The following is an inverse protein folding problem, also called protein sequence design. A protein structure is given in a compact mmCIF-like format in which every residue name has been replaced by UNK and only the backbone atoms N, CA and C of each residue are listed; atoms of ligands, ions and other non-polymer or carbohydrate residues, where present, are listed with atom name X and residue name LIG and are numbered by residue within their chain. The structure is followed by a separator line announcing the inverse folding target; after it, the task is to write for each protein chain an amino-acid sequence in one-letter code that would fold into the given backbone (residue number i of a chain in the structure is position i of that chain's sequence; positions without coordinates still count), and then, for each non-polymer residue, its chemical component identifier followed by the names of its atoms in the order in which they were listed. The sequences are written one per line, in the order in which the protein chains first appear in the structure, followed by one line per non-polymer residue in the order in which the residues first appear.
data_IF_327036903340
#
_entry.id   IF_327036903340
#
_cell.length_a   1.000
_cell.length_b   1.000
_cell.length_c   1.000
_cell.angle_alpha   90.00
_cell.angle_beta   90.00
_cell.angle_gamma   90.00
#
_symmetry.space_group_name_H-M   'P 1'
#
loop_
_entity.id
_entity.type
_entity.pdbx_description
1 polymer ?
#
# COMPACT_ATOMS: atom_id res chain seq x y z
N UNK A 1 110.88 -22.88 -15.41
CA UNK A 1 111.13 -21.30 -14.66
C UNK A 1 109.77 -20.01 -15.46
N UNK A 2 108.87 -20.08 -14.18
CA UNK A 2 107.49 -19.24 -15.03
C UNK A 2 108.00 -17.79 -14.82
N UNK A 3 107.62 -17.34 -16.38
CA UNK A 3 107.81 -15.75 -16.34
C UNK A 3 106.20 -15.19 -15.60
N UNK A 4 106.32 -14.36 -14.54
CA UNK A 4 105.67 -14.27 -14.01
C UNK A 4 105.06 -12.61 -14.18
N UNK A 5 105.83 -12.18 -14.73
CA UNK A 5 104.99 -10.87 -15.39
C UNK A 5 104.32 -10.91 -16.55
N UNK A 6 104.23 -11.90 -17.10
CA UNK A 6 103.37 -11.92 -18.53
C UNK A 6 101.88 -12.86 -17.99
N UNK A 7 102.10 -13.92 -17.15
CA UNK A 7 100.45 -13.91 -16.70
C UNK A 7 99.97 -13.30 -15.93
N UNK A 8 100.64 -12.24 -14.86
CA UNK A 8 99.80 -10.90 -14.52
C UNK A 8 99.42 -10.52 -15.45
N UNK A 9 99.61 -10.29 -16.38
CA UNK A 9 98.49 -9.21 -17.64
C UNK A 9 97.52 -10.02 -18.32
N UNK A 10 98.07 -10.94 -18.63
CA UNK A 10 96.51 -11.63 -18.97
C UNK A 10 95.72 -12.02 -17.91
N UNK A 11 95.77 -11.79 -16.81
CA UNK A 11 94.85 -11.93 -15.56
C UNK A 11 94.26 -10.52 -15.16
N UNK A 12 94.79 -9.21 -15.42
CA UNK A 12 94.70 -8.72 -15.72
C UNK A 12 93.51 -7.73 -16.52
N UNK A 13 93.47 -8.35 -17.94
CA UNK A 13 92.63 -8.90 -19.34
C UNK A 13 91.62 -9.42 -18.51
N UNK A 14 91.38 -10.48 -18.29
CA UNK A 14 90.40 -11.40 -17.69
C UNK A 14 89.61 -10.60 -17.08
N UNK A 15 89.81 -10.30 -16.20
CA UNK A 15 89.20 -9.43 -15.14
C UNK A 15 88.44 -7.64 -15.84
N UNK A 16 89.05 -7.27 -16.43
CA UNK A 16 88.36 -5.79 -17.37
C UNK A 16 87.72 -6.83 -18.09
N UNK A 17 87.71 -7.79 -19.21
CA UNK A 17 87.11 -8.10 -20.02
C UNK A 17 85.39 -8.39 -19.09
N UNK A 18 85.59 -9.44 -18.11
CA UNK A 18 84.62 -9.99 -17.09
C UNK A 18 83.59 -8.56 -16.66
N UNK A 19 84.35 -7.63 -16.34
CA UNK A 19 84.17 -6.38 -15.82
C UNK A 19 83.10 -5.59 -17.21
N UNK A 20 83.90 -5.60 -18.17
CA UNK A 20 82.80 -5.02 -19.55
C UNK A 20 81.92 -5.80 -19.56
N UNK A 21 81.76 -7.00 -19.51
CA UNK A 21 80.57 -8.13 -19.92
C UNK A 21 80.00 -7.99 -18.88
N UNK A 22 79.78 -8.05 -17.52
CA UNK A 22 78.89 -7.37 -16.44
C UNK A 22 78.56 -6.06 -16.58
N UNK A 23 78.98 -5.11 -16.86
CA UNK A 23 78.20 -3.60 -17.24
C UNK A 23 77.78 -3.69 -18.09
N UNK A 24 78.22 -4.53 -19.67
CA UNK A 24 77.15 -4.77 -20.86
C UNK A 24 75.55 -5.26 -20.67
N UNK A 25 75.89 -6.33 -19.41
CA UNK A 25 74.80 -7.40 -19.31
C UNK A 25 73.79 -6.91 -18.39
N UNK A 26 74.32 -5.87 -17.50
CA UNK A 26 73.61 -4.66 -16.80
C UNK A 26 72.65 -3.79 -17.68
N UNK A 27 73.50 -3.42 -18.76
CA UNK A 27 72.81 -2.22 -19.69
C UNK A 27 71.67 -2.91 -20.27
N UNK A 28 71.96 -3.66 -21.29
CA UNK A 28 71.18 -4.84 -21.71
C UNK A 28 69.91 -5.51 -20.82
N UNK A 29 69.69 -5.48 -19.55
CA UNK A 29 68.77 -5.20 -19.05
C UNK A 29 68.53 -6.98 -18.47
N UNK A 30 69.51 -8.01 -18.54
CA UNK A 30 69.92 -9.26 -18.19
C UNK A 30 69.47 -9.86 -17.03
N UNK A 31 69.46 -8.36 -15.64
CA UNK A 31 69.01 -8.59 -14.68
C UNK A 31 68.12 -7.45 -14.17
N UNK A 32 66.99 -7.73 -14.41
CA UNK A 32 66.24 -6.32 -13.78
C UNK A 32 65.02 -6.32 -14.58
N UNK A 33 64.08 -7.96 -14.25
CA UNK A 33 62.70 -7.83 -14.31
C UNK A 33 62.06 -7.10 -13.04
N UNK A 34 62.18 -6.37 -13.39
CA UNK A 34 60.72 -5.55 -12.31
C UNK A 34 59.38 -5.94 -12.61
N UNK A 35 59.19 -6.96 -11.76
CA UNK A 35 57.65 -7.20 -11.95
C UNK A 35 56.64 -6.67 -12.23
N UNK A 36 56.42 -6.29 -13.77
CA UNK A 36 55.16 -5.21 -13.89
C UNK A 36 53.84 -5.78 -13.86
N UNK A 37 53.39 -4.97 -12.59
CA UNK A 37 52.11 -5.87 -12.05
C UNK A 37 51.10 -5.26 -12.81
N UNK A 38 50.56 -6.03 -14.15
CA UNK A 38 49.55 -5.48 -14.86
C UNK A 38 48.03 -5.60 -13.93
N UNK A 39 48.01 -3.96 -13.89
CA UNK A 39 46.56 -3.39 -12.92
C UNK A 39 45.69 -2.98 -13.64
N UNK A 40 44.61 -3.41 -13.95
CA UNK A 40 43.31 -3.39 -14.55
C UNK A 40 42.91 -1.90 -13.82
N UNK A 41 43.23 -1.02 -14.63
CA UNK A 41 42.62 0.52 -14.46
C UNK A 41 40.76 0.86 -15.52
N UNK A 42 39.97 1.21 -14.99
CA UNK A 42 39.18 2.01 -15.56
C UNK A 42 39.12 3.25 -15.56
N UNK A 43 38.47 4.19 -16.37
CA UNK A 43 38.47 5.63 -16.10
C UNK A 43 37.31 6.17 -15.60
N UNK A 44 37.43 6.70 -14.30
CA UNK A 44 36.93 7.16 -13.67
C UNK A 44 35.64 8.35 -14.36
N UNK A 45 34.04 7.67 -14.54
CA UNK A 45 33.62 8.54 -14.94
C UNK A 45 32.38 9.02 -14.09
N UNK A 46 31.41 10.04 -14.37
CA UNK A 46 30.85 10.68 -13.34
C UNK A 46 29.10 9.78 -14.05
N UNK A 47 28.86 9.30 -13.05
CA UNK A 47 27.34 8.14 -13.50
C UNK A 47 26.66 8.20 -11.69
N UNK A 48 25.47 8.51 -12.04
CA UNK A 48 24.01 8.19 -11.77
C UNK A 48 24.23 6.64 -10.95
N UNK A 49 24.47 6.41 -9.67
CA UNK A 49 24.23 5.73 -9.40
C UNK A 49 22.75 5.33 -8.70
N UNK A 50 21.51 4.78 -9.04
CA UNK A 50 20.37 4.62 -8.50
C UNK A 50 20.35 3.36 -7.65
N UNK A 51 20.28 3.49 -6.16
CA UNK A 51 20.06 2.81 -5.18
C UNK A 51 18.20 2.36 -5.07
N UNK A 52 18.06 1.42 -5.98
CA UNK A 52 16.63 0.54 -5.88
C UNK A 52 16.06 -0.06 -4.23
N UNK A 53 15.84 1.07 -3.54
CA UNK A 53 15.24 0.08 -2.19
C UNK A 53 13.74 -0.59 -2.43
N UNK A 54 13.50 -1.87 -2.71
CA UNK A 54 12.70 -2.25 -2.67
C UNK A 54 11.30 -2.16 -1.17
N UNK A 55 10.33 -1.75 -1.78
CA UNK A 55 9.50 -1.66 -0.75
C UNK A 55 8.15 -2.36 -1.11
N UNK A 56 7.74 -3.10 0.14
CA UNK A 56 6.23 -3.94 -0.01
C UNK A 56 5.42 -3.20 0.52
N UNK A 57 4.13 -2.58 -0.51
CA UNK A 57 2.96 -1.85 -0.26
C UNK A 57 2.09 -2.72 -0.60
N UNK A 58 0.90 -2.61 0.46
CA UNK A 58 -0.48 -3.74 0.39
C UNK A 58 -1.32 -2.69 -0.50
N UNK A 59 -1.72 -2.98 -2.17
CA UNK A 59 -2.84 -2.05 -2.44
C UNK A 59 -4.21 -2.18 -1.30
N UNK A 60 -4.69 -1.14 -1.73
CA UNK A 60 -5.87 -1.06 -0.90
C UNK A 60 -7.12 -0.33 -1.78
N UNK A 61 -8.10 -0.74 -1.83
CA UNK A 61 -9.62 0.23 -2.20
C UNK A 61 -8.99 1.73 -1.60
N UNK A 62 -9.64 2.84 -2.52
CA UNK A 62 -9.21 4.41 -2.18
C UNK A 62 -10.37 4.55 -1.21
N UNK A 63 -11.58 3.96 -1.42
CA UNK A 63 -12.95 3.66 -0.48
C UNK A 63 -13.59 2.24 -0.33
N UNK A 64 -13.52 1.93 0.95
CA UNK A 64 -13.92 0.88 1.71
C UNK A 64 -15.20 1.22 2.30
N UNK A 65 -16.54 0.72 2.06
CA UNK A 65 -17.61 1.56 3.22
C UNK A 65 -18.31 -0.05 3.36
N UNK A 66 -18.36 -0.46 4.56
CA UNK A 66 -18.99 -1.74 5.21
C UNK A 66 -20.32 -1.28 5.38
N UNK A 67 -21.53 -2.21 5.08
CA UNK A 67 -22.62 -1.87 4.96
C UNK A 67 -23.33 -2.74 5.93
N UNK A 68 -24.34 -1.88 6.88
CA UNK A 68 -24.56 -2.50 8.02
C UNK A 68 -26.25 -2.36 8.31
N UNK A 69 -27.09 -2.95 8.73
CA UNK A 69 -28.55 -2.63 8.36
C UNK A 69 -28.57 -2.00 10.14
N UNK A 70 -29.63 -1.03 10.19
CA UNK A 70 -29.47 -0.18 11.20
C UNK A 70 -30.46 -1.11 12.27
N UNK A 71 -31.56 -2.03 11.99
CA UNK A 71 -32.21 -2.74 12.68
C UNK A 71 -31.66 -4.11 12.56
N UNK A 72 -31.99 -4.57 13.83
CA UNK A 72 -32.17 -6.08 13.85
C UNK A 72 -33.27 -7.11 13.36
N UNK A 73 -32.82 -7.98 12.41
CA UNK A 73 -34.16 -8.74 12.39
C UNK A 73 -33.62 -10.15 11.62
N UNK A 74 -33.80 -11.32 11.20
CA UNK A 74 -33.84 -12.11 10.28
C UNK A 74 -33.50 -11.74 8.70
N UNK A 75 -32.78 -11.93 7.91
CA UNK A 75 -32.73 -12.52 6.39
C UNK A 75 -33.21 -12.92 5.95
N UNK A 76 -34.38 -12.40 5.47
CA UNK A 76 -35.49 -12.96 4.32
C UNK A 76 -35.03 -13.49 2.58
N UNK A 77 -34.35 -12.09 2.39
CA UNK A 77 -33.71 -12.29 1.43
C UNK A 77 -32.67 -12.02 1.09
N UNK A 78 -31.76 -12.55 0.42
CA UNK A 78 -30.35 -12.20 -0.04
C UNK A 78 -30.35 -11.85 -1.85
N UNK A 79 -30.21 -11.02 -2.44
CA UNK A 79 -30.09 -10.55 -3.65
C UNK A 79 -28.95 -10.49 -4.40
N UNK A 80 -27.60 -10.25 -3.80
CA UNK A 80 -25.86 -10.15 -4.20
C UNK A 80 -25.25 -11.42 -3.63
N UNK A 81 -24.49 -11.72 -4.73
CA UNK A 81 -23.03 -12.67 -4.42
C UNK A 81 -22.06 -11.29 -4.70
N UNK A 82 -21.22 -12.09 -3.39
CA UNK A 82 -19.68 -11.72 -3.51
C UNK A 82 -19.03 -12.01 -5.32
N UNK A 83 -18.81 -10.12 -5.35
CA UNK A 83 -17.93 -10.01 -6.64
C UNK A 83 -18.69 -9.54 -7.57
N UNK A 84 -20.45 -8.96 -7.43
CA UNK A 84 -21.38 -8.71 -8.28
C UNK A 84 -21.40 -6.68 -8.27
N UNK A 85 -21.41 -6.46 -9.50
CA UNK A 85 -21.53 -4.80 -9.18
C UNK A 85 -22.73 -4.23 -8.51
N UNK A 86 -23.13 -3.28 -7.47
CA UNK A 86 -23.94 -2.91 -7.28
C UNK A 86 -24.31 -1.23 -7.61
N UNK A 87 -25.14 -0.71 -7.78
CA UNK A 87 -25.55 0.82 -8.36
C UNK A 87 -26.24 1.13 -6.44
N UNK A 88 -26.31 2.67 -6.62
CA UNK A 88 -26.84 3.57 -5.80
C UNK A 88 -28.24 3.32 -5.74
N UNK A 89 -29.09 2.51 -4.84
CA UNK A 89 -30.39 2.04 -4.62
C UNK A 89 -30.88 0.73 -4.91
N UNK A 90 -30.03 0.18 -5.21
CA UNK A 90 -30.17 -1.72 -5.53
C UNK A 90 -30.46 -1.97 -3.84
N UNK A 91 -31.81 -2.79 -3.99
CA UNK A 91 -32.29 -3.39 -2.69
C UNK A 91 -31.18 -5.10 -2.81
N UNK A 92 -30.21 -4.78 -1.78
CA UNK A 92 -29.42 -5.98 -1.60
C UNK A 92 -29.92 -6.92 -0.74
N UNK A 93 -30.78 -6.84 -0.10
CA UNK A 93 -31.37 -7.68 1.61
C UNK A 93 -32.07 -7.00 1.77
N UNK A 94 -33.50 -8.10 2.36
CA UNK A 94 -34.79 -7.58 2.92
C UNK A 94 -34.91 -8.78 4.52
N UNK A 95 -34.44 -7.77 5.13
CA UNK A 95 -35.18 -7.76 6.69
C UNK A 95 -36.88 -8.49 6.76
N UNK A 96 -36.71 -9.33 7.59
CA UNK A 96 -38.47 -9.39 7.79
C UNK A 96 -38.94 -8.47 8.56
N UNK A 97 -39.83 -7.65 8.20
CA UNK A 97 -40.51 -6.46 8.90
C UNK A 97 -41.66 -6.99 9.55
N UNK A 98 -42.16 -8.18 10.24
CA UNK A 98 -43.16 -8.04 11.00
C UNK A 98 -43.06 -7.51 12.48
N UNK A 99 -42.26 -7.17 12.80
CA UNK A 99 -42.33 -6.07 14.10
C UNK A 99 -42.73 -4.87 14.01
N UNK A 100 -42.57 -3.99 12.87
CA UNK A 100 -42.55 -2.91 12.36
C UNK A 100 -43.69 -2.72 11.75
N UNK A 101 -44.54 -3.95 11.27
CA UNK A 101 -46.19 -3.90 10.70
C UNK A 101 -47.18 -4.26 11.82
N UNK A 102 -46.33 -4.71 12.81
CA UNK A 102 -47.00 -5.11 14.05
C UNK A 102 -47.44 -3.58 14.79
N UNK A 103 -46.40 -2.65 14.58
CA UNK A 103 -45.56 -1.52 15.37
C UNK A 103 -47.18 -0.75 14.42
N UNK A 104 -46.97 -0.09 13.46
CA UNK A 104 -47.79 0.59 12.56
C UNK A 104 -48.91 -0.05 12.58
N UNK A 105 -49.70 -1.02 12.51
CA UNK A 105 -50.88 -1.36 13.08
C UNK A 105 -51.54 -0.97 14.39
N UNK A 106 -50.60 -1.28 15.54
CA UNK A 106 -50.83 -0.49 16.07
C UNK A 106 -51.02 1.02 16.65
N UNK A 107 -50.10 1.39 15.80
CA UNK A 107 -50.54 3.02 15.93
C UNK A 107 -51.77 3.77 14.56
N UNK A 108 -51.96 3.22 13.99
CA UNK A 108 -53.19 3.53 12.97
C UNK A 108 -54.47 2.95 13.80
N UNK A 109 -54.57 1.74 14.78
CA UNK A 109 -55.69 1.36 15.69
C UNK A 109 -56.20 2.74 16.60
N UNK A 110 -54.79 3.04 17.52
CA UNK A 110 -54.49 4.03 18.63
C UNK A 110 -55.17 5.71 17.71
N UNK A 111 -54.66 5.64 16.34
CA UNK A 111 -55.26 6.95 15.93
C UNK A 111 -56.79 6.47 15.26
N UNK A 112 -58.00 5.69 14.98
CA UNK A 112 -58.34 5.32 14.72
C UNK A 112 -59.54 5.82 16.03
N UNK A 113 -58.87 5.14 17.37
CA UNK A 113 -59.75 5.41 18.54
C UNK A 113 -59.90 6.84 18.92
N UNK A 114 -58.30 7.73 18.43
CA UNK A 114 -58.36 9.16 18.61
C UNK A 114 -59.67 9.96 18.05
N UNK A 115 -59.48 9.47 16.99
CA UNK A 115 -60.56 10.13 15.91
C UNK A 115 -61.83 9.62 15.96
N UNK A 116 -62.08 8.83 16.60
CA UNK A 116 -63.51 8.56 16.90
C UNK A 116 -63.82 8.90 18.28
N UNK A 117 -62.86 9.09 19.00
CA UNK A 117 -63.12 9.95 20.14
C UNK A 117 -63.35 11.58 19.95
N UNK A 118 -62.77 12.12 18.88
CA UNK A 118 -62.85 13.20 18.56
C UNK A 118 -64.43 13.47 17.77
N UNK A 119 -64.59 12.86 17.28
CA UNK A 119 -65.97 12.69 16.41
C UNK A 119 -67.28 12.79 17.17
N UNK A 120 -66.75 12.22 18.55
CA UNK A 120 -68.02 12.11 19.65
C UNK A 120 -67.87 13.03 20.68
N UNK A 121 -66.49 13.95 20.62
CA UNK A 121 -66.47 15.42 21.34
C UNK A 121 -67.31 16.15 20.61
N UNK A 122 -66.81 15.88 19.13
CA UNK A 122 -67.91 17.01 18.34
C UNK A 122 -69.44 17.24 18.31
N UNK A 123 -69.85 15.67 18.01
CA UNK A 123 -71.13 15.58 18.12
C UNK A 123 -71.76 16.12 19.57
N UNK A 124 -70.96 15.53 20.65
CA UNK A 124 -71.32 16.20 22.17
C UNK A 124 -71.45 17.72 22.07
N UNK A 125 -70.41 17.82 21.36
CA UNK A 125 -70.40 19.69 21.54
C UNK A 125 -71.77 20.54 20.82
N UNK A 126 -72.19 19.71 19.30
CA UNK A 126 -73.26 20.36 18.50
C UNK A 126 -74.13 19.94 19.21
N UNK A 127 -74.57 18.97 19.62
CA UNK A 127 -75.73 18.78 20.77
C UNK A 127 -76.18 19.98 21.86
N UNK A 128 -75.32 20.09 22.47
CA UNK A 128 -74.60 20.66 23.81
C UNK A 128 -75.68 22.03 23.49
N UNK A 129 -75.02 22.79 22.29
CA UNK A 129 -75.23 23.98 21.70
C UNK A 129 -76.71 23.95 21.26
N UNK A 130 -77.14 22.69 20.44
CA UNK A 130 -78.45 23.10 20.35
C UNK A 130 -79.35 23.19 21.72
N UNK A 131 -79.15 22.55 22.50
CA UNK A 131 -80.01 22.54 23.48
C UNK A 131 -79.86 24.10 24.14
N UNK A 132 -78.77 24.71 24.40
CA UNK A 132 -78.74 25.99 25.05
C UNK A 132 -79.41 26.86 24.23
N UNK A 133 -79.06 26.64 22.77
CA UNK A 133 -80.22 27.58 21.89
C UNK A 133 -81.43 27.56 22.51
N UNK A 134 -82.09 26.13 22.37
CA UNK A 134 -83.20 25.81 22.73
C UNK A 134 -83.87 26.50 24.34
N UNK A 135 -83.24 26.44 25.21
CA UNK A 135 -83.34 27.11 26.07
C UNK A 135 -83.39 28.50 26.17
N UNK A 136 -82.81 29.01 25.73
CA UNK A 136 -82.64 30.77 25.60
C UNK A 136 -84.02 31.18 25.02
N UNK A 137 -84.63 30.38 24.13
CA UNK A 137 -85.76 31.12 23.17
C UNK A 137 -87.31 30.70 24.02
N UNK A 138 -86.85 29.88 25.01
CA UNK A 138 -88.22 29.45 26.03
C UNK A 138 -88.24 30.66 27.29
#
# INVERSE_FOLDING_TARGET
MLNIKKSFKYLIIATVILIIIAIIGKRLGWFGNENEFEINTEKATKRTIVEIITANGKIQPETEVKISSDVSGEIVELNVKEGDEVIKGDLLLKIKPDTYISGIERMEASLNSSKANFANSKARLAQVEAQFTQTELT
#
